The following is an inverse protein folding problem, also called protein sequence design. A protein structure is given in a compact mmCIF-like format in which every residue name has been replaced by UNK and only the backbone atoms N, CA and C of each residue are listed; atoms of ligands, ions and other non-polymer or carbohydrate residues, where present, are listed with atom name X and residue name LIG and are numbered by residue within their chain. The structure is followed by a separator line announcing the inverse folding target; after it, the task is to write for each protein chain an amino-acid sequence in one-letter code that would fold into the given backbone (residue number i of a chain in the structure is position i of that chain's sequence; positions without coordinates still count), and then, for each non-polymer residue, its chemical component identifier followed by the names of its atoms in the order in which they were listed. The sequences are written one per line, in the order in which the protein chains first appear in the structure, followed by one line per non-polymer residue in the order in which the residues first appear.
data_IF_276281581458
#
_entry.id   IF_276281581458
#
_cell.length_a   1.000
_cell.length_b   1.000
_cell.length_c   1.000
_cell.angle_alpha   90.00
_cell.angle_beta   90.00
_cell.angle_gamma   90.00
#
_symmetry.space_group_name_H-M   'P 1'
#
loop_
_entity.id
_entity.type
_entity.pdbx_description
1 polymer ?
#
# COMPACT_ATOMS: atom_id res chain seq x y z
N UNK A 1 7.89 3.38 -9.74
CA UNK A 1 7.52 2.42 -10.47
C UNK A 1 6.58 2.98 -11.45
N UNK A 2 6.33 2.14 -12.36
CA UNK A 2 4.77 2.53 -13.58
C UNK A 2 3.57 1.96 -12.61
N UNK A 3 2.90 2.69 -11.82
CA UNK A 3 1.23 2.15 -11.25
C UNK A 3 0.81 1.48 -12.49
N UNK A 4 0.23 2.44 -13.65
CA UNK A 4 -0.12 1.70 -14.33
C UNK A 4 0.17 0.26 -14.71
N UNK A 5 1.41 0.24 -15.44
CA UNK A 5 1.86 -1.28 -15.65
C UNK A 5 1.98 -2.21 -14.44
N UNK A 6 1.79 -1.55 -13.04
CA UNK A 6 1.60 -2.76 -12.29
C UNK A 6 0.01 -3.29 -12.36
N UNK A 7 -0.82 -2.12 -12.18
CA UNK A 7 -2.36 -2.50 -12.69
C UNK A 7 -2.61 -3.32 -13.51
N UNK A 8 -1.99 -3.59 -14.59
CA UNK A 8 -2.17 -4.38 -15.78
C UNK A 8 -1.63 -5.87 -15.85
N UNK A 9 -0.26 -5.54 -14.84
CA UNK A 9 0.44 -7.21 -13.96
C UNK A 9 -0.87 -7.81 -13.25
N UNK A 10 -1.21 -7.25 -12.71
CA UNK A 10 -2.23 -7.09 -11.09
C UNK A 10 -3.57 -8.00 -11.62
N UNK A 11 -4.06 -7.58 -12.78
CA UNK A 11 -5.41 -7.55 -13.94
C UNK A 11 -5.26 -8.77 -14.16
N UNK A 12 -3.98 -9.19 -15.07
CA UNK A 12 -3.72 -10.68 -15.61
C UNK A 12 -3.57 -11.83 -14.97
N UNK A 13 -2.13 -11.41 -13.21
CA UNK A 13 -2.51 -12.50 -12.56
C UNK A 13 -3.99 -12.98 -11.59
N UNK A 14 -4.50 -11.59 -11.73
CA UNK A 14 -6.44 -12.45 -11.07
C UNK A 14 -6.73 -13.03 -12.25
N UNK A 15 -6.83 -12.71 -13.77
CA UNK A 15 -7.39 -13.02 -14.76
C UNK A 15 -7.11 -14.88 -14.92
N UNK A 16 -5.83 -15.22 -14.65
CA UNK A 16 -4.92 -16.66 -15.10
C UNK A 16 -5.85 -17.30 -13.58
N UNK A 17 -6.22 -16.94 -12.78
CA UNK A 17 -6.86 -17.53 -11.33
C UNK A 17 -8.35 -17.43 -11.32
N UNK A 18 -9.12 -16.94 -12.67
CA UNK A 18 -10.35 -16.46 -12.21
C UNK A 18 -10.98 -15.75 -11.33
N UNK A 19 -10.41 -14.75 -10.48
CA UNK A 19 -10.12 -14.13 -9.45
C UNK A 19 -11.03 -12.88 -9.62
N UNK A 20 -11.46 -12.82 -10.36
CA UNK A 20 -12.05 -11.02 -10.86
C UNK A 20 -13.59 -11.20 -10.03
N UNK A 21 -14.24 -12.20 -9.86
CA UNK A 21 -15.46 -12.02 -9.32
C UNK A 21 -15.31 -11.50 -7.85
N UNK A 22 -14.09 -11.63 -7.84
CA UNK A 22 -13.88 -11.79 -5.80
C UNK A 22 -13.20 -9.64 -5.12
N UNK A 23 -12.46 -9.65 -6.68
CA UNK A 23 -11.52 -8.36 -6.81
C UNK A 23 -12.76 -7.41 -6.91
N UNK A 24 -14.30 -6.94 -5.51
CA UNK A 24 -15.22 -6.05 -6.07
C UNK A 24 -13.75 -4.52 -5.01
N UNK A 25 -14.06 -3.45 -4.50
CA UNK A 25 -13.33 -2.76 -4.30
C UNK A 25 -13.65 -2.68 -2.71
N UNK A 26 -14.75 -2.77 -2.15
CA UNK A 26 -14.85 -3.80 -0.46
C UNK A 26 -14.44 -4.21 -0.43
N UNK A 27 -14.22 -5.66 -0.77
CA UNK A 27 -12.84 -6.72 -0.73
C UNK A 27 -11.71 -7.02 -0.61
N UNK A 28 -11.15 -5.76 -1.96
CA UNK A 28 -9.58 -5.47 -1.46
C UNK A 28 -9.98 -4.87 -0.35
N UNK A 29 -10.13 -3.65 -0.47
CA UNK A 29 -10.39 -2.90 0.86
C UNK A 29 -10.37 -3.49 2.43
N UNK A 30 -11.00 -4.88 2.82
CA UNK A 30 -11.20 -5.54 3.40
C UNK A 30 -9.87 -6.25 4.05
N UNK A 31 -9.32 -6.89 2.31
CA UNK A 31 -7.72 -7.68 2.15
C UNK A 31 -6.67 -6.65 2.54
N UNK A 32 -6.49 -5.48 2.13
CA UNK A 32 -5.68 -4.18 2.47
C UNK A 32 -5.24 -4.39 3.39
N UNK A 33 -6.73 -3.79 4.76
CA UNK A 33 -6.91 -3.71 5.88
C UNK A 33 -6.10 -5.14 6.82
N UNK A 34 -6.16 -6.26 6.17
CA UNK A 34 -5.35 -7.59 7.04
C UNK A 34 -4.25 -7.44 6.82
N UNK A 35 -4.19 -7.56 5.81
CA UNK A 35 -2.18 -7.07 5.25
C UNK A 35 -1.53 -5.29 5.95
N UNK A 36 -2.43 -4.81 6.55
CA UNK A 36 -1.90 -3.20 7.33
C UNK A 36 -1.86 -4.11 8.68
N UNK A 37 -2.62 -5.20 9.01
CA UNK A 37 -2.61 -5.60 10.29
C UNK A 37 -1.32 -6.52 10.81
N UNK A 38 -1.14 -7.01 9.45
CA UNK A 38 0.45 -8.08 9.76
C UNK A 38 1.45 -6.90 9.76
N UNK A 39 1.44 -6.23 8.78
CA UNK A 39 2.73 -4.83 8.51
C UNK A 39 2.56 -4.63 10.35
N UNK A 40 1.80 -4.40 10.84
CA UNK A 40 1.42 -3.60 12.47
C UNK A 40 2.21 -4.83 13.53
N UNK A 41 2.14 -5.76 12.65
CA UNK A 41 2.36 -6.87 13.74
C UNK A 41 3.82 -7.09 14.34
N UNK A 42 4.58 -6.88 13.14
CA UNK A 42 5.89 -7.14 12.63
C UNK A 42 6.39 -6.09 14.36
N UNK A 43 5.49 -4.79 14.63
CA UNK A 43 6.04 -4.06 15.07
C UNK A 43 5.66 -3.81 16.61
N UNK A 44 4.53 -4.85 17.24
CA UNK A 44 3.37 -4.52 18.21
C UNK A 44 4.41 -4.63 19.20
N UNK A 45 5.54 -5.11 19.83
CA UNK A 45 6.32 -5.51 20.95
C UNK A 45 7.50 -4.86 20.79
N UNK A 46 7.67 -3.95 20.34
CA UNK A 46 9.21 -3.15 20.17
C UNK A 46 8.82 -1.68 20.84
N UNK A 47 10.04 -1.60 21.37
CA UNK A 47 9.86 -0.14 21.98
C UNK A 47 10.43 0.51 20.73
N UNK A 48 10.24 1.98 20.72
CA UNK A 48 10.68 2.99 19.12
C UNK A 48 12.25 2.68 19.05
N UNK A 49 12.76 2.54 20.59
CA UNK A 49 14.54 2.45 19.88
C UNK A 49 14.35 0.72 19.43
N UNK A 50 13.95 0.00 19.45
CA UNK A 50 13.92 -1.02 19.04
C UNK A 50 13.29 -1.24 17.58
N UNK A 51 12.13 -0.21 17.04
CA UNK A 51 11.64 -0.63 15.64
C UNK A 51 12.33 0.01 14.75
N UNK A 52 13.71 0.84 15.44
CA UNK A 52 15.04 1.11 13.93
C UNK A 52 15.57 0.59 14.57
N UNK A 53 16.07 -0.96 14.83
CA UNK A 53 16.70 -2.33 14.71
C UNK A 53 16.64 -3.34 14.68
N UNK A 54 15.58 -3.17 13.64
CA UNK A 54 14.86 -4.73 12.94
C UNK A 54 16.13 -5.51 12.59
N UNK A 55 15.95 -6.88 13.05
CA UNK A 55 16.81 -8.16 12.37
C UNK A 55 16.67 -7.93 10.79
N UNK A 56 17.43 -8.84 10.02
CA UNK A 56 17.31 -9.08 8.62
C UNK A 56 16.09 -9.72 7.99
N UNK A 57 15.86 -10.67 8.81
CA UNK A 57 14.43 -11.19 8.61
C UNK A 57 13.57 -10.58 8.69
N UNK A 58 13.12 -10.09 9.96
CA UNK A 58 12.16 -8.54 10.25
C UNK A 58 12.21 -7.63 9.11
N UNK A 59 13.31 -6.95 8.47
CA UNK A 59 13.25 -6.33 7.50
C UNK A 59 12.76 -6.99 6.22
N UNK A 60 13.08 -8.25 6.13
CA UNK A 60 12.49 -9.17 4.91
C UNK A 60 11.32 -9.58 5.15
N UNK A 61 10.47 -9.63 6.51
CA UNK A 61 9.19 -9.71 6.33
C UNK A 61 8.44 -8.45 6.14
N UNK A 62 9.32 -7.24 6.62
CA UNK A 62 8.57 -5.74 6.62
C UNK A 62 8.73 -5.24 4.83
N UNK A 63 9.04 -5.45 4.36
CA UNK A 63 9.29 -5.68 2.70
C UNK A 63 8.32 -6.70 2.27
N UNK A 64 7.24 -7.77 2.52
CA UNK A 64 6.42 -8.30 2.27
C UNK A 64 5.04 -8.08 2.57
N UNK A 65 5.50 -7.89 3.66
CA UNK A 65 3.80 -6.64 4.02
C UNK A 65 3.49 -5.35 3.93
N UNK A 66 4.59 -4.32 2.88
CA UNK A 66 4.55 -3.37 2.50
C UNK A 66 4.32 -4.09 1.08
N UNK A 67 4.87 -4.59 0.63
CA UNK A 67 4.50 -4.90 -1.02
C UNK A 67 3.02 -5.35 -0.65
N UNK A 68 2.40 -5.86 0.09
CA UNK A 68 0.79 -6.68 0.00
C UNK A 68 -0.27 -5.59 0.36
N UNK A 69 0.10 -4.67 0.93
CA UNK A 69 -0.42 -3.25 1.24
C UNK A 69 -0.41 -2.36 -0.02
N UNK A 70 0.67 -2.26 -0.49
CA UNK A 70 0.60 -1.51 -2.08
C UNK A 70 -0.18 -2.28 -2.90
N UNK A 71 0.11 -3.80 -3.14
CA UNK A 71 -0.50 -4.80 -4.35
C UNK A 71 -1.99 -3.86 -4.05
N UNK A 72 -3.07 -4.51 -2.96
CA UNK A 72 -4.18 -4.67 -2.90
C UNK A 72 -4.59 -2.30 -2.68
N UNK A 73 -3.36 -2.01 -2.25
CA UNK A 73 -3.86 -0.57 -2.55
C UNK A 73 -4.14 0.40 -4.19
N UNK A 74 -3.38 -0.50 -4.64
CA UNK A 74 -3.07 -0.20 -6.55
C UNK A 74 -4.27 -0.85 -7.05
N UNK A 75 -4.55 -2.06 -6.40
CA UNK A 75 -5.78 -2.44 -7.29
C UNK A 75 -7.34 -2.08 -6.68
N UNK A 76 -7.32 -1.13 -5.72
CA UNK A 76 -8.40 -0.57 -4.92
C UNK A 76 -8.08 0.46 -6.06
N UNK A 77 -7.29 1.69 -6.08
CA UNK A 77 -7.15 2.37 -7.27
C UNK A 77 -7.87 1.91 -8.94
N UNK A 78 -7.49 0.92 -9.00
CA UNK A 78 -8.05 0.68 -10.13
C UNK A 78 -9.46 0.03 -10.23
N UNK A 79 -9.58 -0.44 -9.42
CA UNK A 79 -11.29 -1.13 -9.80
C UNK A 79 -12.16 -0.08 -9.08
N UNK A 80 -11.70 1.12 -8.28
CA UNK A 80 -11.80 2.19 -8.00
C UNK A 80 -12.18 3.53 -9.33
N UNK A 81 -11.37 3.35 -9.87
CA UNK A 81 -11.32 4.30 -11.61
C UNK A 81 -10.64 5.59 -10.72
N UNK A 82 -9.72 5.22 -9.81
CA UNK A 82 -8.57 6.58 -9.48
C UNK A 82 -7.79 6.57 -10.03
N UNK A 83 -6.82 7.34 -10.72
CA UNK A 83 -5.66 7.88 -11.29
C UNK A 83 -4.78 8.21 -9.97
N UNK A 84 -4.35 7.34 -9.81
CA UNK A 84 -3.39 6.79 -8.06
C UNK A 84 -2.19 8.19 -7.95
N UNK A 85 -1.75 8.03 -9.27
CA UNK A 85 -0.30 9.02 -9.33
C UNK A 85 -1.17 10.12 -9.47
N UNK A 86 -2.09 10.88 -10.30
CA UNK A 86 -2.28 12.22 -9.70
C UNK A 86 -3.06 12.62 -8.70
N UNK A 87 -3.71 11.36 -7.84
CA UNK A 87 -3.69 12.21 -6.48
C UNK A 87 -3.04 11.98 -5.34
N UNK A 88 -2.24 11.44 -5.32
CA UNK A 88 -0.54 11.68 -4.63
C UNK A 88 -0.05 13.08 -4.76
N UNK A 89 -0.06 13.33 -5.88
CA UNK A 89 0.34 13.96 -6.25
C UNK A 89 -0.55 15.78 -5.97
N UNK A 90 -1.68 15.40 -6.33
CA UNK A 90 -2.64 16.45 -5.92
C UNK A 90 -2.35 16.70 -3.81
N UNK A 91 -2.55 15.05 -3.52
CA UNK A 91 -2.60 15.37 -1.77
C UNK A 91 -1.51 16.02 -1.34
N UNK A 92 -0.07 15.68 -1.96
CA UNK A 92 1.38 16.13 -2.04
C UNK A 92 1.24 18.21 -1.37
N UNK A 93 0.78 18.37 -2.63
CA UNK A 93 0.55 19.91 -3.24
C UNK A 93 -0.33 20.20 -1.96
N UNK A 94 -1.60 19.60 -1.54
CA UNK A 94 -2.66 20.24 -0.45
C UNK A 94 -1.32 19.81 0.76
N UNK A 95 -0.70 18.94 1.26
CA UNK A 95 0.17 19.02 2.69
C UNK A 95 1.10 19.91 2.75
N UNK A 96 1.82 20.89 1.51
CA UNK A 96 2.46 21.37 1.37
C UNK A 96 1.71 23.24 2.00
N UNK A 97 0.90 23.15 1.86
CA UNK A 97 0.30 24.64 1.95
C UNK A 97 -0.19 24.08 3.28
N UNK A 98 -0.78 23.00 3.84
CA UNK A 98 -1.37 22.70 5.34
C UNK A 98 -0.55 22.72 6.09
N UNK A 99 1.25 22.34 5.60
CA UNK A 99 1.90 22.25 6.22
C UNK A 99 3.17 22.89 5.70
N UNK A 100 3.12 24.40 5.78
CA UNK A 100 4.77 24.93 5.05
C UNK A 100 6.05 24.70 5.84
N UNK A 101 6.93 24.66 5.40
CA UNK A 101 8.23 24.50 5.97
C UNK A 101 8.17 25.73 6.79
N UNK A 102 8.61 25.21 8.32
CA UNK A 102 9.50 26.82 8.92
C UNK A 102 10.02 27.46 8.04
N UNK A 103 9.84 28.79 8.54
CA UNK A 103 11.18 30.08 7.84
C UNK A 103 12.65 29.59 8.71
N UNK A 104 13.50 29.74 7.79
CA UNK A 104 14.73 29.42 8.15
C UNK A 104 15.11 31.00 9.13
#
# INVERSE_FOLDING_TARGET
MDVHALQLRLRRFAAERGWQPYQTPKNLAMAMTVEAAELLEIFQWLTAEQSLQLSDDQRRHLGEELADVLLYLVQIADHGGVDLEAAVERKLALNAIKYPPQAS
#
